data_IF_939987246749
#
_entry.id   IF_939987246749
#
_cell.length_a   1.000
_cell.length_b   1.000
_cell.length_c   1.000
_cell.angle_alpha   90.00
_cell.angle_beta   90.00
_cell.angle_gamma   90.00
#
_symmetry.space_group_name_H-M   'P 1'
#
loop_
_entity.id
_entity.type
_entity.pdbx_description
1 polymer ?
#
# COMPACT_ATOMS: atom_id res chain seq x y z
N UNK A 1 -25.89 42.45 -102.97
CA UNK A 1 -24.87 43.46 -102.90
C UNK A 1 -23.84 42.31 -102.49
N UNK A 2 -23.22 41.30 -103.08
CA UNK A 2 -21.72 41.34 -103.20
C UNK A 2 -21.35 40.28 -101.56
N UNK A 3 -21.28 39.11 -101.94
CA UNK A 3 -20.45 38.29 -102.71
C UNK A 3 -19.32 37.26 -101.61
N UNK A 4 -18.26 36.41 -102.26
CA UNK A 4 -17.83 35.34 -102.15
C UNK A 4 -18.18 34.12 -100.89
N UNK A 5 -18.62 32.31 -101.58
CA UNK A 5 -17.89 31.67 -102.24
C UNK A 5 -16.25 30.82 -101.82
N UNK A 6 -16.76 29.83 -101.26
CA UNK A 6 -15.91 29.10 -102.03
C UNK A 6 -16.08 27.53 -101.57
N UNK A 7 -15.99 26.57 -102.45
CA UNK A 7 -16.58 25.10 -102.82
C UNK A 7 -15.46 24.18 -102.11
N UNK A 8 -16.11 23.12 -102.06
CA UNK A 8 -14.71 21.87 -102.79
C UNK A 8 -14.80 20.64 -101.83
N UNK A 9 -14.99 19.41 -101.91
CA UNK A 9 -14.65 18.10 -102.10
C UNK A 9 -14.85 16.83 -100.86
N UNK A 10 -14.84 15.40 -101.58
CA UNK A 10 -14.39 14.18 -101.13
C UNK A 10 -15.09 13.94 -99.55
N UNK A 11 -15.90 12.75 -100.08
CA UNK A 11 -15.66 11.35 -100.00
C UNK A 11 -14.91 10.55 -98.46
N UNK A 12 -15.12 9.72 -98.14
CA UNK A 12 -15.17 8.16 -97.81
C UNK A 12 -15.57 7.61 -96.66
N UNK A 13 -15.64 6.45 -96.54
CA UNK A 13 -16.48 5.43 -95.91
C UNK A 13 -15.59 5.22 -94.63
N UNK A 14 -15.63 4.98 -93.46
CA UNK A 14 -15.03 3.57 -92.73
C UNK A 14 -15.49 3.46 -91.41
N UNK A 15 -16.04 2.52 -90.70
CA UNK A 15 -15.70 2.16 -89.92
C UNK A 15 -15.79 3.08 -87.81
N UNK A 16 -16.40 2.07 -87.15
CA UNK A 16 -16.63 2.25 -85.63
C UNK A 16 -17.04 0.79 -85.13
N UNK A 17 -15.99 0.64 -85.05
CA UNK A 17 -16.14 -0.34 -83.95
C UNK A 17 -16.21 0.03 -82.48
N UNK A 18 -17.22 0.09 -81.67
CA UNK A 18 -17.36 0.81 -80.27
C UNK A 18 -17.03 -0.17 -79.23
N UNK A 19 -15.15 -0.69 -79.04
CA UNK A 19 -14.80 -0.95 -78.21
C UNK A 19 -14.83 -0.50 -76.38
N UNK A 20 -15.82 -0.79 -75.58
CA UNK A 20 -15.84 -0.74 -74.35
C UNK A 20 -14.61 -0.77 -73.20
N UNK A 21 -13.91 -0.25 -73.19
CA UNK A 21 -13.06 -0.28 -72.26
C UNK A 21 -13.67 0.03 -70.76
N UNK A 22 -13.59 -1.45 -70.03
CA UNK A 22 -14.00 -1.96 -68.47
C UNK A 22 -12.55 -1.19 -67.73
N UNK A 23 -12.67 0.11 -66.99
CA UNK A 23 -12.05 0.75 -66.44
C UNK A 23 -11.88 -0.53 -64.97
N UNK A 24 -10.82 -1.50 -64.31
CA UNK A 24 -10.91 -1.94 -63.19
C UNK A 24 -10.55 -0.51 -62.15
N UNK A 25 -11.15 -0.59 -61.35
CA UNK A 25 -10.77 0.29 -60.45
C UNK A 25 -10.68 -0.70 -59.21
N UNK A 26 -9.12 -0.60 -58.41
CA UNK A 26 -8.97 -1.33 -57.41
C UNK A 26 -9.84 -1.43 -56.26
N UNK A 27 -10.10 -2.34 -56.30
CA UNK A 27 -10.72 -2.36 -54.45
C UNK A 27 -9.83 -1.81 -53.45
N UNK A 28 -9.91 -1.11 -53.06
CA UNK A 28 -9.32 -0.57 -51.60
C UNK A 28 -9.76 -1.05 -50.46
N UNK A 29 -8.91 -2.51 -49.66
CA UNK A 29 -9.75 -2.74 -48.55
C UNK A 29 -9.36 -1.82 -47.45
N UNK A 30 -10.54 -1.97 -46.38
CA UNK A 30 -10.54 -1.02 -45.26
C UNK A 30 -9.70 -1.88 -44.22
N UNK A 31 -8.82 -0.94 -43.74
CA UNK A 31 -8.18 -1.76 -42.82
C UNK A 31 -8.53 -2.56 -41.44
N UNK A 32 -8.44 -3.75 -41.41
CA UNK A 32 -8.76 -4.11 -39.87
C UNK A 32 -7.88 -3.94 -39.00
N UNK A 33 -9.00 -3.06 -38.10
CA UNK A 33 -8.28 -2.76 -36.15
C UNK A 33 -8.03 -4.09 -35.57
N UNK A 34 -7.24 -4.18 -35.05
CA UNK A 34 -6.94 -5.09 -33.64
C UNK A 34 -7.19 -4.21 -32.53
N UNK A 35 -7.76 -3.90 -31.67
CA UNK A 35 -7.30 -3.19 -30.08
C UNK A 35 -6.93 -4.31 -29.43
N UNK A 36 -5.89 -4.67 -28.65
CA UNK A 36 -5.35 -4.95 -27.31
C UNK A 36 -5.34 -3.96 -26.37
N UNK A 37 -6.21 -4.46 -25.06
CA UNK A 37 -6.69 -4.25 -23.70
C UNK A 37 -6.16 -5.08 -23.15
N UNK A 38 -5.27 -4.57 -21.79
CA UNK A 38 -4.69 -5.15 -20.86
C UNK A 38 -5.08 -4.96 -19.44
N UNK A 39 -5.45 -5.37 -18.26
CA UNK A 39 -5.04 -4.88 -16.95
C UNK A 39 -3.99 -5.29 -16.77
N UNK A 40 -3.18 -4.69 -16.27
CA UNK A 40 -2.10 -5.40 -15.24
C UNK A 40 -2.41 -5.14 -13.82
N UNK A 41 -2.64 -6.55 -12.78
CA UNK A 41 -2.71 -5.96 -11.63
C UNK A 41 -1.14 -5.74 -11.25
N UNK A 42 -1.21 -4.90 -10.20
CA UNK A 42 -0.47 -4.89 -9.13
C UNK A 42 0.07 -5.70 -8.32
N UNK A 43 1.65 -6.14 -8.20
CA UNK A 43 1.68 -7.07 -6.46
C UNK A 43 1.28 -6.23 -5.23
N UNK A 44 0.72 -7.08 -4.52
CA UNK A 44 0.00 -6.26 -3.64
C UNK A 44 0.72 -5.03 -2.84
N UNK A 45 -0.11 -3.60 -2.72
CA UNK A 45 0.53 -2.48 -1.88
C UNK A 45 -0.67 -2.04 -1.36
N UNK A 46 0.07 -1.38 -0.34
CA UNK A 46 -0.86 -0.24 0.59
C UNK A 46 -0.22 0.87 1.22
N UNK A 47 -0.18 1.99 0.87
CA UNK A 47 0.25 3.08 1.78
C UNK A 47 -0.30 2.78 3.27
N UNK A 48 1.08 3.22 4.03
CA UNK A 48 1.04 2.73 5.71
C UNK A 48 1.40 4.17 6.27
N UNK A 49 0.66 4.78 7.20
CA UNK A 49 0.76 5.75 8.16
C UNK A 49 0.23 5.87 9.48
N UNK A 50 1.31 6.26 10.43
CA UNK A 50 1.23 6.63 11.51
C UNK A 50 1.63 7.68 12.59
N UNK A 51 1.08 8.06 13.55
CA UNK A 51 1.49 9.10 14.60
C UNK A 51 3.14 9.23 14.07
N UNK A 52 3.93 10.28 13.65
CA UNK A 52 5.51 10.43 13.78
C UNK A 52 6.09 10.28 15.07
N UNK A 53 5.13 10.62 16.41
CA UNK A 53 5.69 10.18 17.67
C UNK A 53 4.56 10.69 18.80
N UNK A 54 4.67 9.71 19.54
CA UNK A 54 3.82 9.21 20.62
C UNK A 54 4.03 9.94 21.95
N UNK A 55 3.72 11.34 22.83
CA UNK A 55 3.74 11.54 23.71
C UNK A 55 3.13 10.86 25.05
N UNK A 56 4.04 10.30 25.80
CA UNK A 56 3.13 9.94 26.93
C UNK A 56 3.15 10.92 28.18
N UNK A 57 1.79 10.86 28.97
CA UNK A 57 1.58 11.65 29.96
C UNK A 57 1.60 13.06 29.59
N UNK A 58 1.28 13.75 28.69
CA UNK A 58 1.49 15.07 28.30
C UNK A 58 2.81 15.30 27.94
N UNK A 59 3.71 14.14 28.02
CA UNK A 59 5.19 14.92 28.19
C UNK A 59 5.59 15.12 29.77
N UNK A 60 4.78 15.15 30.58
CA UNK A 60 5.27 15.36 32.18
C UNK A 60 6.00 13.78 32.37
N UNK A 61 6.70 13.70 33.43
CA UNK A 61 7.36 12.64 33.68
C UNK A 61 6.45 11.57 34.36
N UNK A 62 6.78 9.77 34.26
CA UNK A 62 5.85 9.42 34.22
C UNK A 62 6.18 8.62 35.70
N UNK A 63 6.16 8.47 36.83
CA UNK A 63 6.76 7.58 38.33
C UNK A 63 6.73 6.28 37.65
N UNK A 64 7.97 5.41 38.15
CA UNK A 64 7.82 4.06 38.31
C UNK A 64 6.75 3.52 38.39
N UNK A 65 6.13 4.03 40.15
CA UNK A 65 4.81 3.13 40.33
C UNK A 65 3.96 3.24 39.45
N UNK A 66 3.38 4.33 38.90
CA UNK A 66 2.24 4.36 37.86
C UNK A 66 2.55 3.28 36.62
N UNK A 67 4.10 3.49 36.46
CA UNK A 67 4.23 2.18 35.17
C UNK A 67 4.23 0.94 35.80
N UNK A 68 4.43 0.54 36.90
CA UNK A 68 4.39 -0.98 37.90
C UNK A 68 2.91 -1.14 37.57
N UNK A 69 1.82 -0.29 38.11
CA UNK A 69 0.78 -0.61 38.05
C UNK A 69 -0.52 -0.03 36.82
N UNK A 70 0.90 -0.16 35.35
CA UNK A 70 0.18 -0.03 34.59
C UNK A 70 -1.23 0.89 34.25
N UNK A 71 -0.71 2.24 34.61
CA UNK A 71 -1.72 3.33 34.81
C UNK A 71 -1.80 3.70 33.59
N UNK A 72 -3.39 4.97 33.31
CA UNK A 72 -3.59 5.37 32.12
C UNK A 72 -2.63 6.41 31.83
N UNK A 73 -1.91 7.31 32.43
CA UNK A 73 -0.81 8.00 32.03
C UNK A 73 0.60 7.12 31.43
N UNK A 74 1.36 5.85 31.60
CA UNK A 74 1.71 4.83 30.88
C UNK A 74 1.28 4.70 29.26
N UNK A 75 0.08 4.56 28.78
CA UNK A 75 -0.48 4.14 28.34
C UNK A 75 -1.33 5.24 27.02
N UNK A 76 -1.21 4.95 25.75
CA UNK A 76 -1.34 5.66 24.20
C UNK A 76 -1.85 5.08 24.02
N UNK A 77 -2.58 5.31 22.67
CA UNK A 77 -3.67 4.67 21.38
C UNK A 77 -3.33 5.49 20.25
N UNK A 78 -2.89 5.07 19.84
CA UNK A 78 -3.15 5.49 18.12
C UNK A 78 -3.45 4.47 17.02
N UNK A 79 -3.97 5.26 15.47
CA UNK A 79 -4.48 4.33 14.63
C UNK A 79 -2.90 3.93 13.73
N UNK A 80 -2.94 2.74 13.32
CA UNK A 80 -2.23 3.04 11.93
C UNK A 80 -3.13 2.86 11.02
N UNK A 81 -2.78 3.53 9.28
CA UNK A 81 -3.82 3.54 8.90
C UNK A 81 -3.39 3.03 7.46
N UNK A 82 -4.34 2.57 6.76
CA UNK A 82 -3.64 1.62 5.42
C UNK A 82 -4.88 2.44 4.60
N UNK A 83 -4.25 3.12 3.40
CA UNK A 83 -4.92 3.29 2.03
C UNK A 83 -4.05 3.53 0.78
N UNK A 84 -5.25 3.62 0.06
CA UNK A 84 -4.53 3.02 -2.12
C UNK A 84 -4.22 2.03 -2.06
N UNK A 85 -5.17 1.18 -1.07
CA UNK A 85 -4.49 -0.53 -1.38
C UNK A 85 -4.98 -0.81 -2.67
N UNK A 86 -3.90 -1.92 -2.98
CA UNK A 86 -4.26 -2.13 -4.13
C UNK A 86 -3.91 -3.69 -4.62
N UNK A 87 -4.16 -4.70 -5.13
CA UNK A 87 -3.87 -5.61 -5.28
C UNK A 87 -5.21 -7.15 -5.20
N UNK A 88 -5.48 -8.19 -5.31
CA UNK A 88 -6.13 -9.23 -5.27
C UNK A 88 -4.98 -10.87 -5.46
N UNK A 89 -5.47 -11.86 -4.52
CA UNK A 89 -4.81 -13.12 -5.17
C UNK A 89 -3.97 -13.07 -3.97
N UNK A 90 -3.39 -12.27 -3.15
CA UNK A 90 -1.94 -11.93 -1.97
C UNK A 90 -2.49 -12.37 -0.92
N UNK A 91 -2.10 -12.54 0.37
CA UNK A 91 -2.09 -12.44 1.65
C UNK A 91 -1.05 -11.26 1.97
N UNK A 92 -1.99 -10.43 2.94
CA UNK A 92 -1.47 -8.73 3.15
C UNK A 92 -1.03 -9.21 4.61
N UNK A 93 0.04 -8.64 5.45
CA UNK A 93 0.99 -8.80 6.48
C UNK A 93 1.60 -7.61 7.07
N UNK A 94 1.64 -6.89 8.20
CA UNK A 94 2.47 -5.53 8.47
C UNK A 94 3.65 -6.34 9.27
N UNK A 95 4.81 -6.19 8.71
CA UNK A 95 5.88 -6.11 9.32
C UNK A 95 6.13 -5.25 10.33
N UNK A 96 6.73 -5.14 12.22
CA UNK A 96 6.91 -4.59 12.58
C UNK A 96 8.64 -4.78 12.94
N UNK A 97 9.06 -3.44 12.77
CA UNK A 97 10.83 -3.30 12.42
C UNK A 97 11.06 -2.21 13.91
N UNK A 98 12.12 -3.19 14.73
CA UNK A 98 12.44 -1.72 15.76
C UNK A 98 13.46 -2.54 16.52
N UNK A 99 14.45 -1.86 17.41
CA UNK A 99 15.22 -3.06 18.60
C UNK A 99 13.82 -3.18 19.78
N UNK A 100 14.23 -4.15 20.09
CA UNK A 100 13.49 -5.18 21.47
C UNK A 100 14.97 -5.93 21.97
N UNK A 101 14.52 -5.63 23.61
CA UNK A 101 15.60 -6.16 24.78
C UNK A 101 14.51 -7.26 25.39
N UNK A 102 14.80 -8.25 25.68
CA UNK A 102 14.24 -9.04 27.01
C UNK A 102 15.21 -9.40 28.39
N UNK A 103 16.41 -8.37 28.51
CA UNK A 103 17.02 -8.14 29.51
C UNK A 103 16.32 -8.49 30.90
N UNK A 104 15.06 -7.46 30.78
CA UNK A 104 15.03 -7.53 32.13
C UNK A 104 13.19 -8.12 32.46
N UNK A 105 13.38 -9.15 31.25
CA UNK A 105 12.12 -9.74 31.01
C UNK A 105 11.19 -10.15 29.86
N UNK A 106 9.62 -9.67 29.64
CA UNK A 106 8.84 -9.87 28.44
C UNK A 106 9.65 -8.84 27.61
N UNK A 107 9.73 -9.30 26.14
CA UNK A 107 10.10 -8.34 25.11
C UNK A 107 9.50 -7.14 24.83
N UNK A 108 10.33 -6.08 24.89
CA UNK A 108 9.56 -4.79 24.75
C UNK A 108 10.26 -3.78 24.00
N UNK A 109 10.17 -3.12 23.07
CA UNK A 109 10.90 -2.11 22.32
C UNK A 109 11.73 -1.07 22.91
N UNK A 110 12.64 -0.92 22.82
CA UNK A 110 14.02 0.04 23.54
C UNK A 110 15.23 0.07 22.35
N UNK A 111 15.35 1.38 22.16
CA UNK A 111 16.79 2.05 21.32
C UNK A 111 18.10 2.11 22.52
N UNK A 112 18.56 0.89 23.21
CA UNK A 112 19.12 0.94 24.20
C UNK A 112 20.55 2.51 23.89
N UNK A 113 20.85 2.33 22.65
CA UNK A 113 21.80 3.38 22.72
C UNK A 113 21.42 4.66 22.97
N UNK A 114 20.14 5.05 22.53
CA UNK A 114 19.40 6.62 22.71
C UNK A 114 18.78 6.69 23.99
N UNK A 115 18.70 5.60 25.13
CA UNK A 115 17.69 5.13 26.20
C UNK A 115 18.71 5.95 27.37
N UNK A 116 18.34 6.51 28.30
CA UNK A 116 19.17 6.74 29.59
C UNK A 116 18.42 5.42 30.45
N UNK A 117 17.32 5.63 30.65
CA UNK A 117 16.11 4.61 31.25
C UNK A 117 16.71 3.05 30.76
N UNK A 118 16.75 2.11 32.32
CA UNK A 118 17.41 0.52 32.34
C UNK A 118 16.29 -0.31 32.59
N UNK A 119 15.71 -1.05 32.11
CA UNK A 119 14.77 -2.12 32.11
C UNK A 119 13.15 -1.71 32.49
N UNK A 120 13.03 -0.63 31.61
CA UNK A 120 11.83 -0.07 30.99
C UNK A 120 11.76 -0.50 29.33
N UNK A 121 10.61 -0.33 29.21
CA UNK A 121 10.46 -0.34 27.61
C UNK A 121 8.72 -0.27 26.98
N UNK A 122 8.80 0.13 25.94
CA UNK A 122 7.54 0.03 24.91
C UNK A 122 6.50 -1.31 24.77
N UNK A 123 5.99 -1.30 25.73
CA UNK A 123 5.01 -3.03 25.28
C UNK A 123 3.91 -2.20 23.96
N UNK A 124 4.48 -2.56 22.84
CA UNK A 124 3.10 -2.39 21.22
C UNK A 124 2.47 -3.52 21.03
N UNK A 125 1.10 -3.50 21.05
CA UNK A 125 0.06 -4.25 21.01
C UNK A 125 -1.18 -3.67 20.06
N UNK A 126 -2.29 -4.86 19.71
CA UNK A 126 -2.94 -4.34 18.72
C UNK A 126 -4.54 -5.32 19.37
N UNK A 127 -5.59 -5.07 19.59
CA UNK A 127 -6.25 -5.98 19.58
C UNK A 127 -7.20 -6.18 18.03
N UNK A 128 -6.39 -6.41 16.77
CA UNK A 128 -7.16 -6.27 15.79
C UNK A 128 -7.83 -5.74 15.21
N UNK A 129 -8.24 -6.10 13.92
CA UNK A 129 -9.73 -5.50 13.76
C UNK A 129 -10.54 -6.78 12.76
N UNK A 130 -11.35 -7.02 12.14
CA UNK A 130 -12.03 -7.42 11.14
C UNK A 130 -11.10 -8.03 10.18
N UNK A 131 -9.83 -7.43 9.89
CA UNK A 131 -8.67 -8.00 8.58
C UNK A 131 -7.53 -8.19 9.65
N UNK A 132 -7.24 -8.01 10.63
CA UNK A 132 -5.89 -8.37 11.29
C UNK A 132 -6.48 -8.91 12.27
N UNK A 133 -5.62 -10.46 13.26
CA UNK A 133 -5.53 -10.49 14.17
C UNK A 133 -5.03 -9.41 15.78
N UNK A 134 -5.18 -10.16 16.63
CA UNK A 134 -4.36 -9.30 17.48
C UNK A 134 -3.65 -9.85 17.76
N UNK A 135 -2.62 -9.01 18.35
CA UNK A 135 -1.62 -9.28 18.82
C UNK A 135 -0.68 -8.55 19.79
N UNK A 136 -0.67 -9.20 21.37
CA UNK A 136 -0.32 -9.13 22.82
C UNK A 136 1.19 -8.82 22.70
N UNK A 137 2.17 -8.81 22.13
CA UNK A 137 3.53 -8.03 21.95
C UNK A 137 4.16 -8.15 21.06
N UNK A 138 4.40 -6.91 20.46
CA UNK A 138 4.82 -6.94 18.56
C UNK A 138 5.83 -6.48 19.00
N UNK A 139 7.06 -6.38 20.19
CA UNK A 139 8.47 -6.57 20.10
C UNK A 139 8.98 -8.06 20.16
N UNK A 140 8.43 -9.11 20.63
CA UNK A 140 8.07 -10.44 20.55
C UNK A 140 8.46 -11.15 18.81
N UNK A 141 6.77 -10.74 18.20
CA UNK A 141 6.31 -11.83 17.35
C UNK A 141 6.69 -10.93 15.71
N UNK A 142 7.16 -9.87 15.97
CA UNK A 142 7.53 -8.60 15.18
C UNK A 142 6.30 -8.59 14.36
N UNK A 143 5.20 -9.05 13.39
CA UNK A 143 4.04 -8.89 12.54
C UNK A 143 2.56 -8.93 13.28
N UNK A 144 1.91 -8.41 12.32
CA UNK A 144 0.45 -8.47 12.67
C UNK A 144 -0.26 -9.09 11.13
N UNK A 145 -0.33 -10.32 11.63
CA UNK A 145 -1.00 -11.12 10.67
C UNK A 145 -2.57 -11.43 10.06
N UNK A 146 -2.91 -11.41 8.77
CA UNK A 146 -4.07 -10.78 8.59
C UNK A 146 -5.15 -11.97 9.67
N UNK A 147 -6.52 -12.16 10.12
CA UNK A 147 -7.51 -12.93 10.02
C UNK A 147 -7.54 -14.34 9.71
N UNK A 148 -7.55 -15.89 10.41
CA UNK A 148 -7.54 -16.70 9.59
C UNK A 148 -8.40 -17.07 8.76
N UNK A 149 -9.61 -16.20 8.33
CA UNK A 149 -10.56 -15.83 7.73
C UNK A 149 -10.46 -15.34 6.48
N UNK A 150 -9.18 -14.82 6.11
CA UNK A 150 -8.99 -14.16 5.02
C UNK A 150 -8.68 -14.85 3.71
N UNK A 151 -9.83 -14.60 2.86
CA UNK A 151 -9.46 -14.88 1.29
C UNK A 151 -8.55 -14.12 0.47
N UNK A 152 -8.09 -14.98 -0.30
CA UNK A 152 -7.35 -14.58 -1.01
C UNK A 152 -7.93 -13.83 -2.59
N UNK A 153 -9.04 -14.24 -2.64
CA UNK A 153 -9.90 -13.57 -3.78
C UNK A 153 -10.02 -12.12 -3.30
N UNK A 154 -9.99 -11.62 -1.89
CA UNK A 154 -10.11 -10.86 -1.17
C UNK A 154 -9.64 -9.79 -1.82
N UNK A 155 -9.74 -8.29 -2.61
CA UNK A 155 -9.73 -7.02 -3.15
C UNK A 155 -9.12 -6.19 -1.82
N UNK A 156 -7.61 -6.21 -1.93
CA UNK A 156 -7.00 -5.30 -0.80
C UNK A 156 -7.87 -3.84 -0.31
N UNK A 157 -8.05 -3.38 -1.80
CA UNK A 157 -8.69 -1.99 -1.30
C UNK A 157 -9.53 -2.19 -0.05
N UNK A 158 -10.59 -3.30 0.22
CA UNK A 158 -11.43 -3.67 1.08
C UNK A 158 -10.83 -3.66 2.61
N UNK A 159 -9.41 -3.66 2.64
CA UNK A 159 -8.68 -3.20 4.28
C UNK A 159 -8.76 -1.99 4.42
N UNK A 160 -8.78 -1.02 3.64
CA UNK A 160 -8.02 0.59 3.77
C UNK A 160 -9.10 0.81 4.75
N UNK A 161 -8.09 1.72 6.02
CA UNK A 161 -8.73 1.99 7.12
C UNK A 161 -8.04 1.92 7.98
N UNK A 162 -8.32 1.73 9.32
CA UNK A 162 -7.78 1.84 10.76
C UNK A 162 -7.32 0.50 11.59
N UNK A 163 -6.53 0.34 12.16
CA UNK A 163 -5.79 -0.61 12.83
C UNK A 163 -5.49 0.30 14.42
N UNK A 164 -6.37 0.00 15.41
CA UNK A 164 -6.08 0.20 16.39
C UNK A 164 -5.03 -0.20 17.30
N UNK A 165 -4.23 1.04 17.24
CA UNK A 165 -2.71 -0.12 18.33
C UNK A 165 -2.54 0.91 20.03
N UNK A 166 -2.29 0.17 20.99
CA UNK A 166 -1.70 0.86 22.09
C UNK A 166 -0.59 0.33 22.65
N UNK A 167 0.46 1.26 22.74
CA UNK A 167 1.38 1.26 23.24
C UNK A 167 1.58 1.90 25.09
N UNK A 168 2.35 1.20 25.40
CA UNK A 168 2.43 1.19 26.79
C UNK A 168 3.97 1.11 27.31
N UNK A 169 4.07 2.19 28.27
CA UNK A 169 5.48 2.15 28.88
C UNK A 169 5.31 1.06 29.64
N UNK A 170 6.17 0.29 30.25
CA UNK A 170 6.05 -0.65 31.18
C UNK A 170 7.27 -1.16 31.16
N UNK A 171 7.81 -2.44 32.45
CA UNK A 171 9.08 -2.85 32.87
C UNK A 171 8.68 -4.00 32.15
N UNK A 172 9.97 -5.00 31.96
CA UNK A 172 9.88 -6.52 31.71
C UNK A 172 9.58 -7.31 32.69
N UNK A 173 9.82 -6.96 33.28
CA UNK A 173 9.66 -7.90 34.93
C UNK A 173 9.74 -6.41 36.22
N UNK A 174 8.78 -6.10 36.40
CA UNK A 174 8.84 -4.74 37.58
C UNK A 174 9.38 -5.49 39.00
N UNK A 175 9.81 -6.60 39.00
CA UNK A 175 10.44 -6.91 40.54
C UNK A 175 12.38 -7.11 40.26
N UNK A 176 12.60 -6.88 38.88
CA UNK A 176 13.90 -6.86 38.52
C UNK A 176 14.41 -5.84 39.64
N UNK A 177 15.96 -6.17 39.37
CA UNK A 177 16.84 -5.36 40.38
C UNK A 177 17.64 -4.42 39.53
N UNK A 178 18.03 -3.54 39.49
CA UNK A 178 18.69 -2.40 39.04
C UNK A 178 18.29 -1.65 37.85
N UNK A 179 16.90 -0.99 37.92
CA UNK A 179 16.28 -0.43 37.01
C UNK A 179 16.48 0.36 37.39
N UNK A 180 16.62 1.77 36.37
CA UNK A 180 17.34 3.11 36.55
C UNK A 180 15.83 3.69 35.94
N UNK A 181 15.06 5.07 36.56
CA UNK A 181 14.44 6.12 35.63
C UNK A 181 15.55 6.60 34.43
N UNK A 182 14.81 7.11 33.53
CA UNK A 182 15.81 8.10 32.78
C UNK A 182 14.81 8.28 31.64
N UNK A 183 15.61 8.81 30.42
CA UNK A 183 14.92 8.90 28.85
C UNK A 183 14.53 7.65 28.65
N UNK A 184 13.51 7.47 28.28
CA UNK A 184 13.34 6.10 27.50
C UNK A 184 12.93 6.53 25.29
N UNK A 185 13.56 5.88 25.03
CA UNK A 185 13.58 5.87 23.50
C UNK A 185 13.50 4.79 22.74
N UNK A 186 12.03 4.31 21.72
CA UNK A 186 12.02 3.18 21.12
C UNK A 186 11.51 3.97 19.61
N UNK A 187 11.68 3.39 18.52
CA UNK A 187 12.12 3.49 17.17
C UNK A 187 11.41 2.55 16.40
N UNK A 188 10.28 2.29 16.42
CA UNK A 188 9.33 1.15 15.08
C UNK A 188 8.77 1.23 13.83
N UNK A 189 9.52 0.87 12.82
CA UNK A 189 8.93 1.07 11.77
C UNK A 189 7.36 -0.31 11.53
N UNK A 190 6.94 0.26 10.97
CA UNK A 190 5.82 -0.84 9.97
C UNK A 190 5.90 -0.76 8.82
N UNK A 191 5.69 -1.71 8.23
CA UNK A 191 6.45 -1.77 6.63
C UNK A 191 5.05 -2.83 6.17
N UNK A 192 4.83 -3.06 4.92
CA UNK A 192 3.50 -3.51 4.55
C UNK A 192 3.99 -4.64 3.54
N UNK A 193 3.72 -5.39 3.84
CA UNK A 193 4.14 -7.00 2.99
C UNK A 193 2.75 -7.98 2.64
N UNK A 194 3.22 -8.54 1.71
CA UNK A 194 2.48 -9.46 1.47
C UNK A 194 3.31 -11.33 0.90
N UNK A 195 2.39 -11.93 1.36
CA UNK A 195 2.83 -13.30 0.33
C UNK A 195 1.81 -13.68 -0.81
#
# INVERSE_FOLDING_TARGET
MVLFNKSIIFRTFFGAIVGTLFSVMPAIAAPAIVEFSAQIAYEGSCDISVPISIAFNNDDPILPSQIEAADSVAKQTFNLTLANCKGIGVTPKIAVIGTSSTDYGKALFIDSSDSTSVGYGILLQTNGNATFKENQNLAENKMISVSSSWDTSTNLKTIEGTLPMTATVTCGDCNASGRIGGELKASVTFDFQYD
#
